data_IF_114798563171
#
_entry.id   IF_114798563171
#
_cell.length_a   1.000
_cell.length_b   1.000
_cell.length_c   1.000
_cell.angle_alpha   90.00
_cell.angle_beta   90.00
_cell.angle_gamma   90.00
#
_symmetry.space_group_name_H-M   'P 1'
#
loop_
_entity.id
_entity.type
_entity.pdbx_description
1 polymer ?
#
# COMPACT_ATOMS: atom_id res chain seq x y z
N UNK A 1 -33.09 20.21 10.65
CA UNK A 1 -31.58 20.54 10.19
C UNK A 1 -31.17 19.50 11.56
N UNK A 2 -30.29 18.41 11.10
CA UNK A 2 -28.45 17.96 11.64
C UNK A 2 -29.02 16.88 12.90
N UNK A 3 -28.94 15.68 12.93
CA UNK A 3 -27.42 15.39 12.75
C UNK A 3 -27.07 13.32 11.99
N UNK A 4 -26.67 13.68 10.92
CA UNK A 4 -26.19 11.98 11.11
C UNK A 4 -25.35 12.13 11.80
N UNK A 5 -25.35 11.06 12.73
CA UNK A 5 -24.10 10.29 13.65
C UNK A 5 -23.98 9.30 12.73
N UNK A 6 -22.69 9.45 11.52
CA UNK A 6 -22.20 8.17 11.22
C UNK A 6 -21.07 8.41 12.13
N UNK A 7 -21.40 7.57 12.89
CA UNK A 7 -20.15 6.43 13.89
C UNK A 7 -19.75 5.83 12.78
N UNK A 8 -18.48 5.96 12.40
CA UNK A 8 -18.06 4.96 12.00
C UNK A 8 -16.67 4.53 12.80
N UNK A 9 -17.20 3.32 13.38
CA UNK A 9 -16.00 3.63 14.56
C UNK A 9 -14.98 2.46 14.43
N UNK A 10 -13.53 3.51 14.13
CA UNK A 10 -12.51 2.66 14.59
C UNK A 10 -11.95 1.18 14.23
N UNK A 11 -11.83 0.72 13.35
CA UNK A 11 -11.02 -0.21 12.80
C UNK A 11 -9.86 0.12 11.42
N UNK A 12 -8.98 0.85 11.38
CA UNK A 12 -8.27 0.95 10.16
C UNK A 12 -6.90 1.99 10.58
N UNK A 13 -5.60 1.56 10.56
CA UNK A 13 -4.39 2.20 10.30
C UNK A 13 -4.76 2.96 9.67
N UNK A 14 -4.45 4.66 9.77
CA UNK A 14 -4.60 5.84 8.58
C UNK A 14 -4.21 4.84 7.36
N UNK A 15 -4.60 5.43 6.23
CA UNK A 15 -3.66 4.65 4.92
C UNK A 15 -2.85 5.58 4.81
N UNK A 16 -1.97 4.48 4.12
CA UNK A 16 -0.21 5.07 3.88
C UNK A 16 -0.57 5.95 2.33
N UNK A 17 -0.06 7.04 3.28
CA UNK A 17 -0.24 8.26 1.82
C UNK A 17 0.16 8.10 0.51
N UNK A 18 -0.15 7.66 -0.64
CA UNK A 18 0.42 7.77 -1.77
C UNK A 18 0.78 8.66 -2.14
N UNK A 19 2.41 8.88 -2.27
CA UNK A 19 2.88 10.06 -3.00
C UNK A 19 2.08 10.03 -3.98
N UNK A 20 2.23 11.63 -4.93
CA UNK A 20 1.77 11.94 -5.86
C UNK A 20 3.59 12.77 -6.57
N UNK A 21 3.50 12.72 -7.61
CA UNK A 21 4.56 13.31 -7.92
C UNK A 21 4.44 14.12 -9.68
N UNK A 22 4.44 15.49 -9.34
CA UNK A 22 4.44 15.73 -10.66
C UNK A 22 5.36 15.88 -11.86
N UNK A 23 5.07 15.94 -12.72
CA UNK A 23 6.02 16.12 -14.35
C UNK A 23 7.17 15.79 -13.89
N UNK A 24 8.41 15.19 -14.77
CA UNK A 24 9.74 15.18 -13.69
C UNK A 24 10.73 16.35 -14.73
N UNK A 25 10.36 16.81 -15.56
CA UNK A 25 11.21 17.84 -16.94
C UNK A 25 11.98 18.82 -16.01
N UNK A 26 11.29 19.47 -14.86
CA UNK A 26 11.63 20.44 -14.23
C UNK A 26 12.10 20.15 -12.61
N UNK A 27 12.35 18.85 -12.04
CA UNK A 27 12.33 18.33 -11.28
C UNK A 27 14.13 18.80 -9.94
N UNK A 28 14.04 19.87 -9.29
CA UNK A 28 14.72 20.48 -8.90
C UNK A 28 15.78 19.49 -8.22
N UNK A 29 16.97 19.83 -8.02
CA UNK A 29 17.55 18.53 -6.88
C UNK A 29 17.33 18.76 -4.98
N UNK A 30 16.20 19.83 -4.83
CA UNK A 30 15.89 19.96 -3.39
C UNK A 30 14.61 19.16 -3.90
N UNK A 31 13.59 19.08 -4.96
CA UNK A 31 12.49 18.46 -4.95
C UNK A 31 12.87 17.11 -5.67
N UNK A 32 14.14 16.30 -5.47
CA UNK A 32 14.64 14.82 -5.73
C UNK A 32 14.52 14.64 -4.20
N UNK A 33 15.24 15.41 -3.21
CA UNK A 33 15.23 15.22 -2.19
C UNK A 33 14.71 15.05 -0.87
N UNK A 34 13.22 15.78 -1.46
CA UNK A 34 11.90 16.10 -0.71
C UNK A 34 11.11 14.65 -1.26
N UNK A 35 11.15 14.65 -2.54
CA UNK A 35 9.68 13.56 -3.08
C UNK A 35 10.78 12.28 -2.30
N UNK A 36 11.92 12.02 -2.51
CA UNK A 36 12.80 10.80 -1.83
C UNK A 36 12.38 10.75 -0.62
N UNK A 37 12.27 11.72 0.17
CA UNK A 37 11.73 11.31 2.01
C UNK A 37 10.26 11.05 2.07
N UNK A 38 9.28 11.49 1.15
CA UNK A 38 8.18 10.99 0.87
C UNK A 38 7.83 9.33 0.64
N UNK A 39 8.86 9.12 -0.77
CA UNK A 39 8.79 7.64 -0.79
C UNK A 39 9.22 6.59 0.36
N UNK A 40 10.41 7.44 1.37
CA UNK A 40 10.76 6.55 2.05
C UNK A 40 9.49 6.44 3.32
N UNK A 41 9.02 7.29 3.33
CA UNK A 41 8.04 7.52 4.62
C UNK A 41 6.68 6.79 4.31
N UNK A 42 6.32 6.55 2.84
CA UNK A 42 5.68 5.99 2.04
C UNK A 42 6.23 4.21 2.17
N UNK A 43 7.07 3.85 2.07
CA UNK A 43 7.79 2.32 2.06
C UNK A 43 7.80 1.84 3.36
N UNK A 44 8.23 2.94 4.29
CA UNK A 44 8.23 2.24 5.91
C UNK A 44 6.43 1.92 6.31
N UNK A 45 5.88 3.36 5.70
CA UNK A 45 4.35 2.56 6.23
C UNK A 45 3.70 1.38 6.08
N UNK A 46 4.21 1.13 4.19
CA UNK A 46 3.22 -0.04 3.34
C UNK A 46 4.02 -0.98 3.96
N UNK A 47 5.25 -1.30 4.14
CA UNK A 47 6.12 -2.40 4.56
C UNK A 47 5.16 -3.19 5.81
N UNK A 48 5.21 -3.01 6.77
CA UNK A 48 4.74 -3.75 8.11
C UNK A 48 3.25 -4.08 7.29
N UNK A 49 2.58 -3.59 6.10
CA UNK A 49 0.90 -4.02 5.89
C UNK A 49 1.03 -5.45 5.07
N UNK A 50 2.22 -4.53 4.03
CA UNK A 50 2.51 -6.42 2.96
C UNK A 50 2.41 -7.75 4.12
N UNK A 51 3.76 -7.40 5.30
CA UNK A 51 4.15 -8.55 5.98
C UNK A 51 2.58 -8.86 6.66
N UNK A 52 2.17 -7.87 7.36
CA UNK A 52 0.43 -8.82 7.80
C UNK A 52 -0.12 -9.56 7.07
N UNK A 53 -0.74 -9.03 5.69
CA UNK A 53 -1.10 -9.62 4.44
C UNK A 53 -0.67 -10.56 4.02
N UNK A 54 0.77 -10.85 4.01
CA UNK A 54 1.35 -12.55 3.88
C UNK A 54 1.33 -13.14 5.13
N UNK A 55 0.97 -12.62 6.30
CA UNK A 55 1.32 -13.22 7.72
C UNK A 55 -0.60 -13.87 7.61
N UNK A 56 -1.45 -13.57 6.94
CA UNK A 56 -2.65 -13.41 6.87
C UNK A 56 -3.11 -14.84 6.42
N UNK A 57 -2.23 -14.72 4.84
CA UNK A 57 -2.24 -15.48 3.77
C UNK A 57 -2.07 -17.09 4.48
N UNK A 58 -0.82 -16.76 4.86
CA UNK A 58 0.41 -18.09 5.84
C UNK A 58 -0.88 -19.02 6.68
N UNK A 59 -1.27 -18.34 7.85
CA UNK A 59 -2.46 -18.48 8.58
C UNK A 59 -3.35 -19.25 7.91
N UNK A 60 -4.12 -18.42 6.96
CA UNK A 60 -5.51 -19.35 6.30
C UNK A 60 -4.76 -20.73 5.38
N UNK A 61 -3.94 -20.36 5.25
CA UNK A 61 -3.26 -21.61 3.96
C UNK A 61 -2.67 -23.10 5.01
N UNK A 62 -2.08 -22.93 6.10
CA UNK A 62 -1.42 -23.25 7.11
C UNK A 62 -2.88 -23.94 7.49
N UNK A 63 -3.86 -23.72 7.70
CA UNK A 63 -5.02 -24.33 8.42
C UNK A 63 -5.64 -25.56 8.07
N UNK A 64 -5.32 -26.50 6.25
CA UNK A 64 -5.02 -27.02 5.82
C UNK A 64 -6.81 -27.03 5.42
N UNK A 65 -7.67 -26.15 4.53
CA UNK A 65 -8.61 -26.01 3.95
C UNK A 65 -9.64 -26.70 3.32
N UNK A 66 -10.49 -27.10 4.07
CA UNK A 66 -11.32 -27.88 3.71
C UNK A 66 -13.13 -27.18 3.08
N UNK A 67 -13.67 -26.68 2.42
CA UNK A 67 -15.04 -25.73 2.24
C UNK A 67 -14.57 -24.36 1.47
N UNK A 68 -15.77 -24.15 0.93
CA UNK A 68 -15.65 -23.16 -0.44
C UNK A 68 -15.64 -22.16 0.58
N UNK A 69 -16.60 -21.25 1.83
CA UNK A 69 -16.16 -20.17 2.58
C UNK A 69 -14.44 -19.87 2.52
N UNK A 70 -13.76 -20.91 2.92
CA UNK A 70 -12.59 -20.28 3.67
C UNK A 70 -11.42 -20.39 2.17
N UNK A 71 -11.67 -21.12 1.02
CA UNK A 71 -11.44 -20.70 -0.08
C UNK A 71 -11.38 -18.99 -0.56
N UNK A 72 -12.48 -18.30 -0.32
CA UNK A 72 -13.26 -16.85 -0.30
C UNK A 72 -11.63 -15.96 0.16
N UNK A 73 -11.94 -16.54 1.57
CA UNK A 73 -11.16 -15.89 2.86
C UNK A 73 -9.57 -15.50 1.99
N UNK A 74 -8.96 -17.02 1.53
CA UNK A 74 -7.84 -17.23 1.07
C UNK A 74 -7.39 -16.07 0.20
N UNK A 75 -8.57 -16.26 -0.90
CA UNK A 75 -9.00 -15.29 -1.97
C UNK A 75 -8.78 -13.76 -1.66
N UNK A 76 -9.50 -13.49 -0.55
CA UNK A 76 -9.73 -11.93 -0.15
C UNK A 76 -8.06 -11.39 0.68
N UNK A 77 -7.67 -12.50 1.59
CA UNK A 77 -6.03 -11.62 1.98
C UNK A 77 -5.34 -12.25 0.96
N UNK A 78 -5.17 -12.88 0.13
CA UNK A 78 -4.16 -12.85 -1.40
C UNK A 78 -4.56 -11.80 -2.48
N UNK A 79 -5.88 -11.35 -2.42
CA UNK A 79 -6.13 -10.02 -3.28
C UNK A 79 -5.62 -8.91 -2.47
N UNK A 80 -5.86 -8.83 -1.01
CA UNK A 80 -5.12 -7.51 -0.15
C UNK A 80 -3.49 -7.38 -0.45
N UNK A 81 -3.20 -8.47 -0.15
CA UNK A 81 -1.41 -8.28 -0.50
C UNK A 81 -1.23 -7.85 -1.73
N UNK A 82 -1.96 -8.54 -2.51
CA UNK A 82 -1.02 -7.86 -4.37
C UNK A 82 -1.48 -6.81 -4.41
N UNK A 83 -2.97 -6.11 -3.71
CA UNK A 83 -3.19 -4.96 -4.00
C UNK A 83 -2.07 -3.50 -3.11
N UNK A 84 -1.46 -3.93 -2.32
CA UNK A 84 -0.56 -3.56 -1.84
C UNK A 84 0.82 -3.70 -2.24
N UNK A 85 1.19 -4.81 -2.81
CA UNK A 85 1.82 -4.93 -3.57
C UNK A 85 2.28 -4.33 -4.80
N UNK A 86 1.12 -4.36 -5.01
CA UNK A 86 0.95 -3.23 -6.74
C UNK A 86 0.71 -1.76 -6.61
N UNK A 87 0.41 -1.33 -5.30
CA UNK A 87 0.58 0.01 -5.15
C UNK A 87 2.41 0.43 -4.68
N UNK A 88 3.09 -0.17 -4.09
CA UNK A 88 4.45 0.10 -3.66
C UNK A 88 5.08 -0.07 -4.73
N UNK A 89 4.95 -0.95 -5.92
CA UNK A 89 5.47 -1.01 -6.87
C UNK A 89 5.46 0.09 -8.20
N UNK A 90 3.64 0.48 -7.65
CA UNK A 90 3.67 1.86 -8.35
C UNK A 90 4.41 3.09 -8.31
N UNK A 91 4.32 3.26 -6.87
CA UNK A 91 5.20 4.55 -6.19
C UNK A 91 6.49 4.29 -6.43
N UNK A 92 6.96 2.96 -6.47
CA UNK A 92 8.35 2.84 -7.09
C UNK A 92 8.92 3.22 -8.68
N UNK A 93 7.76 2.98 -9.46
CA UNK A 93 8.10 3.13 -10.87
C UNK A 93 7.85 4.81 -11.10
N UNK A 94 6.88 5.56 -10.08
CA UNK A 94 6.33 6.63 -10.62
C UNK A 94 7.63 7.89 -9.79
N UNK A 95 7.78 7.42 -8.90
CA UNK A 95 9.25 7.57 -8.12
C UNK A 95 10.83 7.55 -9.25
N UNK A 96 10.92 6.75 -9.80
CA UNK A 96 12.18 6.33 -10.86
C UNK A 96 11.71 7.13 -12.15
N UNK A 97 10.30 6.99 -12.37
CA UNK A 97 9.99 8.26 -13.34
C UNK A 97 10.49 9.74 -13.48
N UNK A 98 10.08 10.17 -11.93
CA UNK A 98 10.49 11.84 -11.46
C UNK A 98 12.06 12.32 -11.08
N UNK A 99 12.07 10.88 -10.97
CA UNK A 99 13.64 11.08 -10.58
C UNK A 99 15.07 11.40 -12.18
N UNK A 100 14.36 10.67 -13.18
CA UNK A 100 15.04 9.80 -13.98
C UNK A 100 16.38 8.94 -14.09
N UNK A 101 15.60 8.38 -12.56
CA UNK A 101 17.01 7.31 -12.58
C UNK A 101 16.31 6.08 -13.79
N UNK A 102 17.56 5.87 -14.38
CA UNK A 102 17.77 4.82 -15.17
C UNK A 102 17.35 3.24 -14.55
N UNK A 103 16.78 2.63 -15.21
CA UNK A 103 17.02 1.32 -14.75
C UNK A 103 18.25 0.21 -14.76
#
# INVERSE_FOLDING_TARGET
MVASANVAAATEDPPCLIPTFALAETASPAMLRHGKAIVDAYMTCIAPRIEEAEADVRDIDARNLHGADRIDDLRAAAARRDTLVAQRDRVLADWRRFSGARP
#
